data_IF_845015190917
#
_entry.id   IF_845015190917
#
_cell.length_a   1.000
_cell.length_b   1.000
_cell.length_c   1.000
_cell.angle_alpha   90.00
_cell.angle_beta   90.00
_cell.angle_gamma   90.00
#
_symmetry.space_group_name_H-M   'P 1'
#
loop_
_entity.id
_entity.type
_entity.pdbx_description
1 polymer ?
#
# COMPACT_ATOMS: atom_id res chain seq x y z
N UNK A 1 -120.04 -18.17 68.58
CA UNK A 1 -121.29 -17.02 68.25
C UNK A 1 -122.49 -16.97 68.83
N UNK A 2 -123.77 -16.43 69.80
CA UNK A 2 -124.40 -16.41 70.03
C UNK A 2 -125.99 -16.18 69.25
N UNK A 3 -126.69 -16.62 69.09
CA UNK A 3 -128.25 -16.05 67.95
C UNK A 3 -128.83 -14.81 69.09
N UNK A 4 -130.00 -14.15 68.50
CA UNK A 4 -130.77 -13.41 69.39
C UNK A 4 -131.14 -13.84 70.68
N UNK A 5 -131.39 -14.93 70.73
CA UNK A 5 -131.79 -15.92 71.75
C UNK A 5 -130.95 -16.22 72.98
N UNK A 6 -129.37 -15.56 73.22
CA UNK A 6 -128.42 -16.32 73.99
C UNK A 6 -128.29 -17.67 73.31
N UNK A 7 -128.23 -18.17 73.05
CA UNK A 7 -127.98 -19.82 72.37
C UNK A 7 -126.58 -19.75 71.44
N UNK A 8 -125.71 -20.47 72.27
CA UNK A 8 -124.15 -20.87 71.36
C UNK A 8 -124.25 -21.27 70.16
N UNK A 9 -124.52 -20.35 68.85
CA UNK A 9 -124.54 -21.31 67.81
C UNK A 9 -123.22 -21.92 67.43
N UNK A 10 -122.80 -22.76 66.82
CA UNK A 10 -122.14 -24.13 66.29
C UNK A 10 -121.92 -23.36 64.89
N UNK A 11 -120.85 -22.70 63.85
CA UNK A 11 -120.81 -22.94 63.13
C UNK A 11 -120.21 -24.24 61.84
N UNK A 12 -121.37 -24.20 61.16
CA UNK A 12 -120.84 -25.93 60.41
C UNK A 12 -119.79 -25.27 59.27
N UNK A 13 -119.30 -26.64 58.80
CA UNK A 13 -118.84 -26.16 57.64
C UNK A 13 -119.34 -25.68 56.47
N UNK A 14 -120.35 -25.89 55.96
CA UNK A 14 -121.01 -25.18 55.20
C UNK A 14 -121.35 -23.64 55.43
N UNK A 15 -121.85 -23.63 56.72
CA UNK A 15 -121.63 -21.73 56.75
C UNK A 15 -120.15 -21.13 56.77
N UNK A 16 -119.46 -21.97 56.90
CA UNK A 16 -117.83 -21.01 57.44
C UNK A 16 -117.66 -20.93 55.38
N UNK A 17 -117.86 -21.62 54.63
CA UNK A 17 -118.17 -21.99 53.14
C UNK A 17 -118.81 -20.47 52.82
N UNK A 18 -120.09 -20.94 53.40
CA UNK A 18 -120.75 -19.53 52.90
C UNK A 18 -120.20 -18.42 53.43
N UNK A 19 -119.99 -17.87 54.16
CA UNK A 19 -119.54 -16.66 55.00
C UNK A 19 -118.31 -16.20 54.25
N UNK A 20 -117.48 -16.96 53.68
CA UNK A 20 -116.50 -17.09 53.13
C UNK A 20 -116.22 -16.24 51.53
N UNK A 21 -118.00 -16.84 50.93
CA UNK A 21 -117.91 -16.41 49.60
C UNK A 21 -118.45 -15.06 50.23
N UNK A 22 -119.11 -14.77 50.93
CA UNK A 22 -120.15 -13.70 51.42
C UNK A 22 -118.77 -12.58 50.94
N UNK A 23 -117.72 -12.65 52.16
CA UNK A 23 -117.00 -12.17 52.40
C UNK A 23 -116.48 -11.30 51.38
N UNK A 24 -115.99 -12.21 50.67
CA UNK A 24 -115.04 -12.54 49.25
C UNK A 24 -115.83 -11.35 48.65
N UNK A 25 -117.29 -11.60 47.58
CA UNK A 25 -118.27 -10.93 47.05
C UNK A 25 -118.23 -9.19 47.67
N UNK A 26 -118.81 -9.19 49.13
CA UNK A 26 -118.76 -7.97 49.70
C UNK A 26 -117.33 -6.89 49.72
N UNK A 27 -116.28 -7.79 49.65
CA UNK A 27 -115.24 -7.03 49.85
C UNK A 27 -114.25 -7.18 48.61
N UNK A 28 -115.02 -7.29 47.57
CA UNK A 28 -114.27 -7.24 45.84
C UNK A 28 -113.15 -8.15 45.74
N UNK A 29 -112.45 -9.53 46.48
CA UNK A 29 -111.62 -9.95 46.74
C UNK A 29 -111.89 -11.63 46.28
N UNK A 30 -110.46 -12.00 45.67
CA UNK A 30 -111.07 -13.45 45.64
C UNK A 30 -111.22 -14.42 46.33
N UNK A 31 -112.09 -15.30 46.24
CA UNK A 31 -112.00 -16.44 47.32
C UNK A 31 -110.81 -17.11 47.09
N UNK A 32 -110.41 -17.57 48.86
CA UNK A 32 -109.21 -18.50 48.46
C UNK A 32 -109.80 -19.59 48.64
N UNK A 33 -108.49 -20.71 47.80
CA UNK A 33 -108.74 -21.77 47.09
C UNK A 33 -108.54 -22.63 48.39
N UNK A 34 -109.37 -23.99 48.56
CA UNK A 34 -109.67 -24.88 49.28
C UNK A 34 -108.12 -25.81 48.88
N UNK A 35 -107.25 -25.45 49.92
CA UNK A 35 -105.77 -26.22 50.61
C UNK A 35 -105.89 -27.51 51.01
N UNK A 36 -105.21 -28.17 50.69
CA UNK A 36 -104.87 -29.51 51.66
C UNK A 36 -103.92 -29.17 52.73
N UNK A 37 -103.65 -28.16 52.57
CA UNK A 37 -102.68 -27.45 53.75
C UNK A 37 -103.35 -27.63 55.13
N UNK A 38 -102.65 -28.10 56.33
CA UNK A 38 -103.33 -27.82 57.40
C UNK A 38 -103.16 -26.17 57.96
N UNK A 39 -103.84 -25.59 58.54
CA UNK A 39 -103.83 -24.50 59.35
C UNK A 39 -102.75 -24.59 60.28
N UNK A 40 -101.69 -23.63 60.02
CA UNK A 40 -100.80 -23.47 60.75
C UNK A 40 -101.03 -22.15 62.12
N UNK A 41 -100.24 -22.09 63.17
CA UNK A 41 -100.14 -21.54 63.84
C UNK A 41 -98.99 -20.26 63.30
N UNK A 42 -99.45 -18.75 63.51
CA UNK A 42 -98.92 -17.67 63.01
C UNK A 42 -97.16 -18.12 63.44
N UNK A 43 -96.62 -18.06 64.28
CA UNK A 43 -95.44 -18.56 64.72
C UNK A 43 -94.88 -19.34 63.65
N UNK A 44 -95.61 -20.76 63.07
CA UNK A 44 -95.38 -21.86 62.57
C UNK A 44 -94.79 -21.09 61.36
N UNK A 45 -95.70 -20.45 60.71
CA UNK A 45 -96.19 -20.20 59.59
C UNK A 45 -94.72 -19.32 59.26
N UNK A 46 -94.11 -18.31 60.52
CA UNK A 46 -93.15 -17.51 60.25
C UNK A 46 -91.70 -18.36 60.02
N UNK A 47 -91.63 -19.64 61.31
CA UNK A 47 -90.74 -20.02 61.36
C UNK A 47 -90.30 -20.99 59.89
N UNK A 48 -91.40 -21.72 58.89
CA UNK A 48 -91.37 -22.57 58.29
C UNK A 48 -90.99 -21.44 56.91
N UNK A 49 -91.50 -20.06 56.32
CA UNK A 49 -91.21 -19.34 55.51
C UNK A 49 -89.64 -18.78 55.83
N UNK A 50 -88.98 -18.75 56.99
CA UNK A 50 -87.73 -18.85 57.12
C UNK A 50 -86.71 -19.60 57.31
N UNK A 51 -87.40 -20.76 57.35
CA UNK A 51 -86.45 -21.99 56.86
C UNK A 51 -86.57 -22.22 55.27
N UNK A 52 -87.50 -22.10 54.40
CA UNK A 52 -87.11 -22.22 52.96
C UNK A 52 -86.31 -21.02 52.63
N UNK A 53 -86.26 -19.91 53.54
CA UNK A 53 -85.26 -19.09 52.84
C UNK A 53 -83.65 -19.26 53.47
N UNK A 54 -83.99 -19.74 54.58
CA UNK A 54 -82.42 -20.03 54.90
C UNK A 54 -81.96 -21.55 54.16
N UNK A 55 -82.88 -22.30 53.34
CA UNK A 55 -82.53 -23.56 52.67
C UNK A 55 -82.35 -22.53 51.18
N UNK A 56 -82.72 -21.83 51.00
CA UNK A 56 -82.60 -20.90 49.54
C UNK A 56 -81.14 -20.89 49.27
N UNK A 57 -81.08 -19.82 50.17
CA UNK A 57 -79.60 -19.08 50.58
C UNK A 57 -78.44 -20.27 50.92
N UNK A 58 -78.78 -20.97 51.36
CA UNK A 58 -77.63 -22.04 51.62
C UNK A 58 -76.88 -22.54 50.57
N UNK A 59 -78.07 -23.36 49.43
CA UNK A 59 -78.24 -23.72 48.12
C UNK A 59 -77.69 -22.14 47.18
N UNK A 60 -77.86 -21.20 47.13
CA UNK A 60 -77.07 -20.25 46.58
C UNK A 60 -75.76 -20.17 47.09
N UNK A 61 -75.42 -20.40 48.30
CA UNK A 61 -73.84 -19.94 48.85
C UNK A 61 -73.29 -20.89 48.17
N UNK A 62 -73.82 -22.40 48.27
CA UNK A 62 -72.76 -22.90 47.69
C UNK A 62 -72.40 -23.60 46.44
N UNK A 63 -73.29 -22.93 45.70
CA UNK A 63 -73.32 -23.18 44.13
C UNK A 63 -72.31 -21.86 43.87
N UNK A 64 -72.35 -20.41 44.82
CA UNK A 64 -71.10 -19.53 44.44
C UNK A 64 -70.46 -19.91 44.86
N UNK A 65 -69.53 -20.48 45.93
CA UNK A 65 -68.81 -21.06 46.38
C UNK A 65 -67.98 -22.36 45.17
N UNK A 66 -68.58 -23.23 44.85
CA UNK A 66 -68.35 -23.97 43.76
C UNK A 66 -68.11 -23.17 42.59
N UNK A 67 -68.65 -22.54 42.17
CA UNK A 67 -68.33 -21.00 41.17
C UNK A 67 -67.05 -20.11 41.02
N UNK A 68 -66.50 -19.88 42.51
CA UNK A 68 -65.80 -18.78 42.97
C UNK A 68 -64.12 -19.80 43.50
N UNK A 69 -64.55 -20.94 43.66
CA UNK A 69 -63.34 -21.98 43.31
C UNK A 69 -62.75 -22.42 42.07
N UNK A 70 -63.68 -22.52 40.97
CA UNK A 70 -63.48 -22.75 40.14
C UNK A 70 -62.79 -21.88 38.67
N UNK A 71 -63.06 -20.68 39.38
CA UNK A 71 -62.65 -19.14 38.70
C UNK A 71 -61.19 -19.09 39.65
N UNK A 72 -61.56 -19.33 40.20
CA UNK A 72 -59.78 -19.10 41.51
C UNK A 72 -58.33 -20.05 40.67
N UNK A 73 -59.18 -21.58 40.59
CA UNK A 73 -58.41 -22.48 39.98
C UNK A 73 -58.15 -21.78 38.32
N UNK A 74 -58.97 -20.90 37.32
CA UNK A 74 -59.08 -21.05 36.45
C UNK A 74 -57.98 -19.93 36.77
N UNK A 75 -57.74 -18.71 36.89
CA UNK A 75 -56.80 -17.66 37.44
C UNK A 75 -55.54 -18.08 37.69
N UNK A 76 -55.19 -19.39 38.39
CA UNK A 76 -53.94 -19.56 38.86
C UNK A 76 -53.69 -20.64 37.87
N UNK A 77 -54.37 -21.02 36.88
CA UNK A 77 -53.52 -21.59 35.80
C UNK A 77 -53.21 -20.44 34.59
N UNK A 78 -53.69 -19.13 34.53
CA UNK A 78 -54.03 -18.36 33.94
C UNK A 78 -52.28 -17.76 34.10
N UNK A 79 -52.31 -17.84 35.53
CA UNK A 79 -50.59 -16.91 36.01
C UNK A 79 -49.89 -17.99 35.54
N UNK A 80 -49.81 -19.23 35.90
CA UNK A 80 -48.83 -20.40 35.71
C UNK A 80 -48.67 -20.34 34.24
N UNK A 81 -49.32 -20.00 32.92
CA UNK A 81 -49.16 -19.87 31.52
C UNK A 81 -48.55 -18.58 31.50
N UNK A 82 -49.02 -17.54 31.84
CA UNK A 82 -48.36 -16.09 31.68
C UNK A 82 -46.98 -16.58 32.76
N UNK A 83 -46.55 -16.88 33.48
CA UNK A 83 -45.31 -17.03 34.17
C UNK A 83 -44.20 -18.08 33.04
N UNK A 84 -44.77 -19.14 32.71
CA UNK A 84 -43.90 -19.55 31.81
C UNK A 84 -44.22 -19.40 30.50
N UNK A 85 -44.65 -18.54 29.33
CA UNK A 85 -44.23 -17.26 28.34
C UNK A 85 -43.56 -16.40 28.69
N UNK A 86 -43.77 -15.75 29.90
CA UNK A 86 -42.27 -14.10 30.53
C UNK A 86 -41.34 -14.82 30.29
N UNK A 87 -41.00 -16.64 31.15
CA UNK A 87 -39.85 -17.07 31.70
C UNK A 87 -39.46 -17.45 30.32
N UNK A 88 -40.06 -17.99 29.24
CA UNK A 88 -39.54 -18.40 27.72
C UNK A 88 -39.12 -17.18 26.77
N UNK A 89 -40.04 -16.15 27.04
CA UNK A 89 -39.89 -14.85 25.82
C UNK A 89 -38.24 -14.35 26.94
N UNK A 90 -38.37 -14.13 28.21
CA UNK A 90 -36.64 -13.65 28.50
C UNK A 90 -35.69 -14.65 28.41
N UNK A 91 -35.62 -15.80 28.53
CA UNK A 91 -35.22 -16.76 28.49
C UNK A 91 -34.20 -16.83 26.84
N UNK A 92 -35.16 -16.59 26.06
CA UNK A 92 -34.51 -16.48 24.63
C UNK A 92 -33.82 -15.43 24.35
N UNK A 93 -34.25 -13.99 24.80
CA UNK A 93 -33.69 -12.63 24.18
C UNK A 93 -32.61 -12.53 25.47
N UNK A 94 -32.05 -13.40 26.29
CA UNK A 94 -30.58 -13.26 27.43
C UNK A 94 -29.83 -14.05 26.59
N UNK A 95 -30.49 -15.44 25.82
CA UNK A 95 -29.38 -16.16 25.16
C UNK A 95 -28.97 -15.28 23.62
N UNK A 96 -30.23 -14.51 22.83
CA UNK A 96 -29.71 -13.71 21.62
C UNK A 96 -28.48 -12.58 22.36
N UNK A 97 -28.58 -12.24 23.33
CA UNK A 97 -28.29 -10.84 23.92
C UNK A 97 -26.63 -11.34 24.17
N UNK A 98 -26.26 -12.45 24.57
CA UNK A 98 -25.13 -13.30 25.22
C UNK A 98 -24.29 -14.09 23.85
N UNK A 99 -25.00 -14.62 22.46
CA UNK A 99 -24.71 -14.63 21.78
C UNK A 99 -23.99 -13.28 21.00
N UNK A 100 -24.98 -12.46 20.88
CA UNK A 100 -24.40 -10.80 20.76
C UNK A 100 -22.83 -10.36 20.83
N UNK A 101 -23.07 -10.91 22.55
CA UNK A 101 -21.45 -10.20 23.40
C UNK A 101 -20.78 -10.83 22.98
N UNK A 102 -20.46 -12.28 22.50
CA UNK A 102 -19.68 -12.87 22.52
C UNK A 102 -18.87 -12.66 21.11
N UNK A 103 -19.94 -12.19 19.60
CA UNK A 103 -19.30 -11.78 18.68
C UNK A 103 -18.88 -10.73 18.45
N UNK A 104 -19.62 -9.49 19.10
CA UNK A 104 -18.93 -8.22 19.41
C UNK A 104 -17.25 -8.36 20.32
N UNK A 105 -17.19 -9.32 21.49
CA UNK A 105 -15.61 -10.03 21.42
C UNK A 105 -15.22 -10.24 20.68
N UNK A 106 -15.27 -11.05 19.53
CA UNK A 106 -14.21 -11.73 19.17
C UNK A 106 -13.86 -10.60 17.74
N UNK A 107 -14.99 -9.77 17.31
CA UNK A 107 -14.84 -8.89 16.62
C UNK A 107 -13.77 -7.77 16.95
N UNK A 108 -14.26 -7.14 18.05
CA UNK A 108 -12.69 -6.51 18.88
C UNK A 108 -11.54 -6.92 18.80
N UNK A 109 -11.38 -8.38 19.17
CA UNK A 109 -9.78 -9.32 19.33
C UNK A 109 -9.41 -9.29 17.85
N UNK A 110 -10.49 -9.31 16.49
CA UNK A 110 -9.64 -9.71 15.14
C UNK A 110 -9.63 -8.19 14.53
N UNK A 111 -10.35 -7.12 14.98
CA UNK A 111 -9.95 -5.69 15.01
C UNK A 111 -8.68 -5.28 15.70
N UNK A 112 -8.61 -5.48 16.63
CA UNK A 112 -7.14 -5.46 17.04
C UNK A 112 -6.40 -6.14 17.04
N UNK A 113 -6.10 -7.20 16.28
CA UNK A 113 -5.13 -8.20 15.63
C UNK A 113 -4.91 -7.54 14.05
N UNK A 114 -5.91 -6.56 13.31
CA UNK A 114 -6.00 -6.40 12.00
C UNK A 114 -5.08 -5.39 12.37
N UNK A 115 -5.54 -4.62 13.93
CA UNK A 115 -4.85 -3.19 13.34
C UNK A 115 -3.39 -3.18 13.83
N UNK A 116 -2.88 -4.45 14.75
CA UNK A 116 -1.55 -4.52 14.78
C UNK A 116 -0.79 -4.82 13.54
N UNK A 117 -2.04 -5.81 12.94
CA UNK A 117 -0.83 -6.35 11.40
C UNK A 117 -0.45 -4.89 10.85
N UNK A 118 -1.57 -4.34 10.64
CA UNK A 118 -1.25 -2.51 9.51
C UNK A 118 -0.09 -1.85 10.05
N UNK A 119 -0.40 -1.75 11.85
CA UNK A 119 0.95 -0.86 12.13
C UNK A 119 2.34 -1.55 11.72
N UNK A 120 2.62 -2.93 11.67
CA UNK A 120 3.36 -3.45 11.01
C UNK A 120 3.95 -3.66 9.81
N UNK A 121 3.57 -3.93 9.41
CA UNK A 121 3.44 -3.70 7.88
C UNK A 121 3.68 -2.26 7.36
N UNK A 122 3.22 -1.32 8.31
CA UNK A 122 3.53 0.70 7.92
C UNK A 122 4.81 0.55 8.16
N UNK A 123 5.36 -0.19 9.56
CA UNK A 123 6.73 0.09 9.83
C UNK A 123 8.01 -0.21 9.05
N UNK A 124 7.36 -1.46 8.67
CA UNK A 124 8.15 -2.21 7.57
C UNK A 124 8.46 -1.54 6.44
N UNK A 125 7.47 -1.22 5.58
CA UNK A 125 7.85 -0.54 4.57
C UNK A 125 8.06 0.82 5.01
N UNK A 126 8.19 1.55 6.09
CA UNK A 126 8.63 2.74 6.24
C UNK A 126 10.20 2.41 6.31
N UNK A 127 10.46 1.54 6.91
CA UNK A 127 12.19 0.52 7.19
C UNK A 127 12.54 0.78 5.64
N UNK A 128 11.62 -0.11 4.53
CA UNK A 128 12.38 -0.63 3.41
C UNK A 128 12.27 1.35 2.60
N UNK A 129 11.15 1.89 2.40
CA UNK A 129 11.79 2.86 1.65
C UNK A 129 12.53 3.85 2.29
N UNK A 130 13.01 4.06 3.31
CA UNK A 130 13.72 4.70 3.64
C UNK A 130 15.50 4.11 3.30
N UNK A 131 15.45 2.99 3.53
CA UNK A 131 16.47 2.51 2.83
C UNK A 131 16.76 1.99 1.39
N UNK A 132 16.00 2.32 0.72
CA UNK A 132 15.95 2.79 -0.98
C UNK A 132 16.36 4.19 -1.03
N UNK A 133 15.56 4.98 -0.14
CA UNK A 133 15.67 6.69 -0.32
C UNK A 133 17.72 6.92 -0.16
N UNK A 134 17.76 5.87 1.04
CA UNK A 134 19.76 6.51 1.07
C UNK A 134 20.11 5.83 -0.42
N UNK A 135 20.07 4.91 -0.66
CA UNK A 135 20.51 4.13 -1.72
C UNK A 135 20.81 5.04 -2.46
N UNK A 136 19.50 5.22 -3.31
CA UNK A 136 19.41 6.39 -4.34
C UNK A 136 20.76 8.03 -4.16
N UNK A 137 19.98 8.21 -2.95
CA UNK A 137 20.83 9.65 -2.43
C UNK A 137 22.46 9.58 -2.65
N UNK A 138 23.07 8.25 -1.94
CA UNK A 138 24.37 7.73 -2.41
C UNK A 138 25.00 7.85 -3.60
N UNK A 139 24.02 6.86 -4.23
CA UNK A 139 23.90 6.77 -6.37
C UNK A 139 24.23 8.29 -6.83
N UNK A 140 23.28 9.15 -6.52
CA UNK A 140 23.08 10.49 -7.04
C UNK A 140 24.59 11.09 -6.70
N UNK A 141 24.73 11.38 -5.33
CA UNK A 141 26.35 11.68 -4.91
C UNK A 141 27.42 11.17 -5.70
N UNK A 142 27.59 9.68 -5.63
CA UNK A 142 28.62 9.00 -6.59
C UNK A 142 28.54 9.84 -8.07
N UNK A 143 27.11 9.58 -9.01
CA UNK A 143 27.37 10.06 -10.32
C UNK A 143 27.50 11.79 -10.43
N UNK A 144 27.54 12.50 -9.27
CA UNK A 144 27.45 14.04 -9.15
C UNK A 144 29.31 13.88 -9.00
N UNK A 145 29.52 13.35 -8.49
CA UNK A 145 31.37 13.44 -8.48
C UNK A 145 31.71 12.68 -9.52
N UNK A 146 31.62 11.67 -10.28
CA UNK A 146 31.74 11.21 -11.51
C UNK A 146 31.83 12.07 -12.49
N UNK A 147 30.89 12.75 -12.82
CA UNK A 147 30.36 13.87 -13.47
C UNK A 147 31.62 15.11 -13.63
N UNK A 148 31.94 15.65 -12.10
CA UNK A 148 32.56 16.46 -11.87
C UNK A 148 34.30 15.61 -12.45
N UNK A 149 34.18 14.54 -12.13
CA UNK A 149 35.35 13.90 -12.52
C UNK A 149 36.21 13.85 -14.20
N UNK A 150 34.97 13.81 -14.86
CA UNK A 150 35.02 13.59 -16.61
C UNK A 150 35.16 15.35 -16.76
N UNK A 151 34.05 15.79 -16.25
CA UNK A 151 34.29 17.41 -16.73
C UNK A 151 35.90 18.11 -16.74
N UNK A 152 36.32 17.55 -15.27
CA UNK A 152 38.00 17.84 -15.49
C UNK A 152 38.82 17.45 -15.83
N UNK A 153 38.91 16.08 -16.54
CA UNK A 153 39.38 14.92 -17.47
C UNK A 153 39.62 15.77 -18.58
N UNK A 154 38.07 16.02 -19.02
CA UNK A 154 37.77 16.85 -20.68
C UNK A 154 38.40 18.15 -20.63
N UNK A 155 38.66 18.86 -19.63
CA UNK A 155 38.96 20.38 -19.72
C UNK A 155 40.80 20.27 -19.38
N UNK A 156 41.01 19.01 -19.12
CA UNK A 156 42.65 18.62 -19.10
C UNK A 156 42.86 18.47 -20.22
N UNK A 157 42.45 17.94 -21.39
CA UNK A 157 42.74 16.89 -22.78
C UNK A 157 42.71 18.24 -23.32
N UNK A 158 41.67 19.18 -23.65
CA UNK A 158 41.55 20.35 -23.94
C UNK A 158 42.62 21.09 -23.88
N UNK A 159 43.14 21.25 -22.90
CA UNK A 159 44.36 22.41 -22.26
C UNK A 159 45.54 21.65 -23.42
N UNK A 160 45.46 20.45 -22.76
CA UNK A 160 46.92 19.72 -23.62
C UNK A 160 46.65 19.69 -24.83
N UNK A 161 45.69 19.80 -26.13
CA UNK A 161 45.20 19.57 -26.72
C UNK A 161 45.72 20.97 -27.35
N UNK A 162 45.59 21.88 -26.94
CA UNK A 162 45.52 23.48 -27.23
C UNK A 162 47.45 23.73 -27.18
N UNK A 163 47.98 23.47 -26.03
CA UNK A 163 49.14 23.31 -25.79
C UNK A 163 50.20 22.76 -27.41
N UNK A 164 50.03 21.37 -27.25
CA UNK A 164 50.39 20.59 -28.58
C UNK A 164 50.39 21.24 -29.77
N UNK A 165 49.11 21.98 -30.30
CA UNK A 165 49.00 22.87 -31.55
C UNK A 165 49.62 23.60 -31.34
N UNK A 166 49.61 24.64 -30.46
CA UNK A 166 50.69 25.58 -30.07
C UNK A 166 51.88 25.22 -30.07
N UNK A 167 52.72 24.40 -29.57
CA UNK A 167 53.96 23.93 -29.82
C UNK A 167 54.26 23.18 -31.60
N UNK A 168 53.25 22.83 -32.00
CA UNK A 168 53.58 22.51 -33.53
C UNK A 168 53.39 24.05 -34.20
N UNK A 169 52.56 24.51 -34.29
CA UNK A 169 52.42 25.83 -34.62
C UNK A 169 53.99 26.76 -34.54
N UNK A 170 54.67 26.77 -33.38
CA UNK A 170 55.42 27.26 -32.86
C UNK A 170 56.54 27.12 -33.70
N UNK A 171 57.23 25.90 -34.03
CA UNK A 171 58.11 25.10 -34.96
C UNK A 171 57.84 25.56 -36.34
N UNK A 172 57.15 25.30 -36.73
CA UNK A 172 56.17 25.28 -38.13
C UNK A 172 57.19 26.47 -38.83
N UNK A 173 57.06 27.24 -38.49
CA UNK A 173 58.41 28.79 -39.52
C UNK A 173 59.54 28.30 -39.58
N UNK A 174 60.12 27.78 -38.42
CA UNK A 174 62.05 27.16 -38.44
C UNK A 174 61.79 25.95 -39.27
N UNK A 175 61.05 25.00 -39.40
CA UNK A 175 60.99 23.84 -39.85
C UNK A 175 60.74 24.37 -41.18
N UNK A 176 60.19 25.19 -41.89
CA UNK A 176 59.43 25.79 -43.23
C UNK A 176 60.78 26.54 -43.23
N UNK A 177 61.88 27.03 -42.84
CA UNK A 177 62.67 27.94 -42.79
C UNK A 177 63.71 27.17 -43.87
N UNK A 178 64.06 25.94 -42.37
CA UNK A 178 64.90 24.56 -42.19
C UNK A 178 64.91 23.80 -43.93
N UNK A 179 63.96 23.88 -44.40
CA UNK A 179 63.56 23.18 -45.77
C UNK A 179 63.86 24.14 -46.85
N UNK A 180 63.52 25.50 -47.04
CA UNK A 180 64.08 26.86 -47.87
C UNK A 180 65.24 26.48 -47.90
N UNK A 181 66.28 26.25 -46.88
CA UNK A 181 67.09 26.95 -47.34
C UNK A 181 68.28 25.45 -47.53
N UNK A 182 67.63 24.09 -47.64
CA UNK A 182 67.85 22.96 -48.29
C UNK A 182 67.72 23.19 -49.55
N UNK A 183 66.43 23.24 -50.15
CA UNK A 183 65.99 23.53 -51.69
C UNK A 183 66.71 24.23 -52.02
N UNK A 184 66.97 25.49 -51.15
CA UNK A 184 68.06 26.86 -52.39
C UNK A 184 69.60 26.54 -52.36
N UNK A 185 69.99 25.73 -51.28
CA UNK A 185 71.22 24.60 -51.54
C UNK A 185 71.71 24.05 -52.37
N UNK A 186 70.61 22.97 -52.43
CA UNK A 186 70.61 22.11 -53.42
C UNK A 186 70.32 22.57 -55.00
N UNK A 187 69.42 23.62 -55.30
CA UNK A 187 69.54 24.36 -56.52
C UNK A 187 70.67 25.43 -57.00
N UNK A 188 71.50 25.55 -55.58
CA UNK A 188 72.94 26.58 -56.08
C UNK A 188 73.90 25.14 -56.70
N UNK A 189 73.79 24.07 -55.66
CA UNK A 189 74.89 23.46 -56.11
C UNK A 189 74.56 22.78 -57.92
N UNK A 190 73.40 22.42 -57.78
CA UNK A 190 72.67 22.09 -59.21
C UNK A 190 73.40 23.08 -60.23
N UNK A 191 73.34 24.54 -59.98
CA UNK A 191 73.88 25.25 -61.09
C UNK A 191 75.52 25.56 -61.11
N UNK A 192 76.06 25.12 -59.98
CA UNK A 192 77.19 24.87 -60.08
C UNK A 192 77.84 24.10 -60.74
N UNK A 193 77.61 23.06 -61.09
CA UNK A 193 78.43 22.29 -62.23
C UNK A 193 78.05 22.79 -63.35
N UNK A 194 79.54 23.15 -63.97
CA UNK A 194 79.46 23.53 -65.74
C UNK A 194 79.03 22.74 -66.43
N UNK A 195 78.89 22.62 -67.40
CA UNK A 195 78.02 21.81 -68.53
C UNK A 195 79.37 20.64 -68.64
N UNK A 196 80.60 21.52 -68.24
CA UNK A 196 81.95 20.27 -68.28
C UNK A 196 81.99 19.33 -67.41
N UNK A 197 81.28 19.80 -66.31
CA UNK A 197 81.52 18.86 -64.89
C UNK A 197 80.12 17.75 -65.42
N UNK A 198 79.48 18.60 -65.65
CA UNK A 198 78.12 17.27 -65.67
C UNK A 198 78.51 16.13 -67.12
N UNK A 199 79.16 17.17 -68.24
CA UNK A 199 79.94 16.03 -69.15
C UNK A 199 81.20 14.58 -68.54
N UNK A 200 81.77 15.07 -67.49
CA UNK A 200 82.56 14.34 -66.61
C UNK A 200 81.97 13.24 -66.10
N UNK A 201 81.25 13.80 -65.22
CA UNK A 201 79.98 12.61 -65.29
C UNK A 201 79.08 11.98 -65.57
N UNK A 202 78.80 12.21 -66.62
CA UNK A 202 78.40 11.31 -67.73
C UNK A 202 79.25 10.16 -68.46
N UNK A 203 80.51 10.68 -68.73
CA UNK A 203 81.89 9.67 -68.69
C UNK A 203 81.89 9.32 -68.04
N UNK A 204 81.72 9.30 -66.31
CA UNK A 204 82.09 8.11 -65.78
C UNK A 204 81.50 7.48 -65.53
N UNK A 205 80.46 7.83 -65.58
CA UNK A 205 79.12 6.76 -65.85
C UNK A 205 78.77 5.81 -66.43
N UNK A 206 79.22 6.20 -67.74
CA UNK A 206 79.70 5.55 -68.79
C UNK A 206 80.01 4.38 -69.31
N UNK A 207 81.07 4.62 -68.72
CA UNK A 207 82.05 3.55 -68.76
C UNK A 207 82.44 2.45 -67.08
N UNK A 208 81.56 3.28 -66.60
CA UNK A 208 81.22 2.07 -65.11
C UNK A 208 81.19 0.83 -65.62
N UNK A 209 81.35 -0.53 -65.27
CA UNK A 209 81.26 -1.71 -66.08
C UNK A 209 80.13 -2.74 -65.52
N UNK A 210 79.63 -2.37 -63.99
CA UNK A 210 78.90 -2.86 -62.97
C UNK A 210 78.03 -1.79 -62.01
N UNK A 211 76.73 -1.84 -61.17
CA UNK A 211 75.88 -1.56 -60.74
C UNK A 211 76.82 -0.75 -59.57
N UNK A 212 77.93 -1.76 -59.10
CA UNK A 212 78.08 -1.24 -57.54
C UNK A 212 79.67 0.01 -57.69
N UNK A 213 79.93 -0.41 -59.06
CA UNK A 213 81.04 0.68 -58.94
C UNK A 213 80.61 1.91 -59.45
N UNK A 214 78.70 1.82 -59.74
CA UNK A 214 78.36 3.17 -60.14
C UNK A 214 78.12 3.83 -58.52
N UNK A 215 77.84 2.70 -57.94
CA UNK A 215 76.85 2.92 -56.85
C UNK A 215 78.24 4.10 -55.65
N UNK A 216 79.75 3.47 -56.00
CA UNK A 216 80.93 3.68 -55.70
C UNK A 216 81.31 4.94 -55.74
N UNK A 217 81.07 5.25 -57.30
CA UNK A 217 81.42 6.70 -57.45
C UNK A 217 80.52 7.65 -56.83
N UNK A 218 79.38 7.51 -56.92
CA UNK A 218 78.04 8.01 -56.33
C UNK A 218 78.21 8.38 -54.65
N UNK A 219 78.94 7.57 -53.90
CA UNK A 219 79.51 7.79 -53.13
C UNK A 219 81.14 9.18 -52.69
N UNK A 220 81.74 8.41 -53.86
CA UNK A 220 83.12 9.47 -53.56
C UNK A 220 82.14 10.84 -54.17
N UNK A 221 81.47 11.13 -54.75
CA UNK A 221 81.12 12.56 -55.06
C UNK A 221 80.61 12.39 -53.84
N UNK A 222 79.59 12.04 -53.19
CA UNK A 222 78.72 12.74 -52.00
C UNK A 222 79.86 13.04 -50.57
N UNK A 223 80.96 12.32 -50.82
CA UNK A 223 81.89 12.22 -49.64
C UNK A 223 82.97 13.75 -50.35
N UNK A 224 82.98 14.18 -51.72
CA UNK A 224 83.45 15.32 -51.76
C UNK A 224 82.93 16.38 -51.70
N UNK A 225 81.50 16.15 -51.80
CA UNK A 225 80.54 17.08 -51.20
C UNK A 225 80.55 17.80 -49.82
N UNK A 226 80.89 16.93 -49.10
CA UNK A 226 80.88 16.40 -48.05
C UNK A 226 82.53 17.61 -47.07
N UNK A 227 83.09 17.24 -47.50
CA UNK A 227 84.61 17.97 -47.43
C UNK A 227 84.20 19.04 -47.42
N UNK A 228 84.23 19.69 -48.55
CA UNK A 228 83.94 21.46 -49.15
C UNK A 228 83.01 21.93 -48.20
N UNK A 229 82.60 21.58 -47.28
CA UNK A 229 81.30 21.93 -46.54
C UNK A 229 81.75 21.38 -44.79
N UNK A 230 83.18 21.72 -43.84
CA UNK A 230 82.75 21.60 -42.49
C UNK A 230 81.57 22.30 -41.76
N UNK A 231 80.76 21.42 -40.87
CA UNK A 231 79.98 22.00 -39.85
C UNK A 231 78.67 22.27 -39.94
N UNK A 232 77.91 21.06 -41.01
CA UNK A 232 76.70 21.16 -41.44
C UNK A 232 76.67 20.00 -41.48
N UNK A 233 76.19 18.72 -40.43
CA UNK A 233 76.02 17.33 -40.77
C UNK A 233 74.66 17.22 -40.56
N UNK A 234 73.31 16.81 -41.58
CA UNK A 234 72.22 16.57 -41.39
C UNK A 234 72.17 14.95 -41.12
N UNK A 235 73.01 14.58 -40.32
CA UNK A 235 73.39 12.96 -40.34
C UNK A 235 72.41 12.98 -39.01
N UNK A 236 73.27 13.34 -38.30
CA UNK A 236 72.41 14.03 -36.62
C UNK A 236 70.95 14.00 -36.71
N UNK A 237 70.36 15.18 -37.56
CA UNK A 237 69.49 15.15 -37.08
C UNK A 237 68.22 14.46 -38.24
N UNK A 238 68.90 13.58 -39.13
CA UNK A 238 67.50 12.72 -39.64
C UNK A 238 67.77 11.40 -38.87
N UNK A 239 68.89 11.64 -38.44
CA UNK A 239 68.68 10.10 -38.40
C UNK A 239 67.87 10.11 -36.57
N UNK A 240 67.90 11.04 -36.29
CA UNK A 240 67.19 11.18 -34.74
C UNK A 240 65.58 11.48 -34.81
N UNK A 241 65.05 12.50 -36.22
CA UNK A 241 64.10 12.74 -36.78
C UNK A 241 63.29 10.99 -37.44
N UNK A 242 64.11 10.31 -37.92
CA UNK A 242 64.13 8.75 -38.02
C UNK A 242 63.56 8.08 -37.06
N UNK A 243 64.47 7.85 -36.28
CA UNK A 243 64.20 7.22 -34.64
C UNK A 243 63.28 7.59 -33.92
N UNK A 244 62.63 8.81 -34.42
CA UNK A 244 61.29 9.42 -33.46
C UNK A 244 59.98 8.71 -34.71
N UNK A 245 60.27 9.25 -35.80
CA UNK A 245 59.15 8.52 -36.93
C UNK A 245 59.06 6.93 -36.93
N UNK A 246 59.96 6.04 -36.45
CA UNK A 246 60.27 5.00 -36.14
C UNK A 246 58.92 4.47 -35.22
N UNK A 247 59.79 5.27 -34.33
CA UNK A 247 59.06 5.11 -32.64
C UNK A 247 57.68 5.32 -32.75
N UNK A 248 57.43 6.46 -33.50
CA UNK A 248 55.92 6.46 -33.57
C UNK A 248 54.85 5.40 -34.45
N UNK A 249 55.73 4.96 -35.36
CA UNK A 249 54.97 4.00 -36.39
C UNK A 249 54.85 2.51 -35.28
N UNK A 250 56.05 2.15 -34.40
CA UNK A 250 55.83 0.89 -33.76
C UNK A 250 54.62 0.90 -32.54
N UNK A 251 54.84 1.80 -31.84
CA UNK A 251 54.38 2.01 -30.43
C UNK A 251 52.61 2.73 -30.55
N UNK A 252 52.61 3.52 -31.70
CA UNK A 252 51.64 4.44 -31.85
C UNK A 252 51.02 5.54 -30.83
N UNK A 253 50.72 6.53 -31.28
CA UNK A 253 50.89 7.65 -30.51
C UNK A 253 51.09 8.20 -28.94
N UNK A 254 49.66 7.12 -28.41
CA UNK A 254 49.74 6.75 -27.05
C UNK A 254 50.63 6.33 -25.98
N UNK A 255 51.76 5.49 -26.65
CA UNK A 255 52.25 5.06 -25.95
C UNK A 255 54.32 5.41 -25.96
N UNK A 256 54.45 6.31 -26.92
CA UNK A 256 55.24 7.14 -27.51
C UNK A 256 55.58 8.35 -26.73
N UNK A 257 53.97 9.40 -26.49
CA UNK A 257 54.27 10.13 -25.26
C UNK A 257 54.27 9.33 -23.49
N UNK A 258 54.11 8.40 -23.37
CA UNK A 258 54.68 7.84 -22.24
C UNK A 258 56.13 7.57 -22.31
N UNK A 259 56.69 7.07 -23.20
CA UNK A 259 58.15 6.77 -23.10
C UNK A 259 58.83 8.54 -22.98
N UNK A 260 58.21 9.14 -23.76
CA UNK A 260 59.19 10.65 -23.77
C UNK A 260 58.82 11.59 -22.33
N UNK A 261 57.56 11.05 -21.63
CA UNK A 261 57.07 11.14 -20.04
C UNK A 261 58.26 10.84 -19.28
N UNK A 262 58.76 9.60 -19.53
CA UNK A 262 60.12 8.78 -18.76
C UNK A 262 61.03 9.29 -18.94
N UNK A 263 61.67 9.63 -20.72
CA UNK A 263 62.81 9.87 -20.83
C UNK A 263 62.93 11.71 -20.12
N UNK A 264 62.07 12.68 -20.36
CA UNK A 264 61.97 14.04 -19.50
C UNK A 264 62.35 14.03 -18.28
N UNK A 265 61.60 12.92 -17.61
CA UNK A 265 62.05 12.72 -16.16
C UNK A 265 63.07 12.63 -15.54
N UNK A 266 64.11 11.69 -16.64
CA UNK A 266 65.09 11.19 -16.22
C UNK A 266 66.16 12.17 -16.14
N UNK A 267 65.80 12.73 -17.08
CA UNK A 267 67.32 14.17 -17.97
C UNK A 267 66.85 15.29 -16.26
N UNK A 268 65.70 15.46 -15.91
CA UNK A 268 65.76 16.25 -14.69
C UNK A 268 65.98 15.54 -13.44
N UNK A 269 66.59 14.68 -12.88
CA UNK A 269 67.18 14.06 -11.94
C UNK A 269 68.64 13.92 -11.73
N UNK A 270 69.40 14.93 -13.19
CA UNK A 270 70.35 14.81 -13.29
C UNK A 270 71.50 16.19 -13.39
N UNK A 271 70.41 17.54 -12.76
CA UNK A 271 71.20 18.59 -12.25
C UNK A 271 70.42 19.17 -10.73
#
# INVERSE_FOLDING_TARGET
MYNEQGRNVRLSNVDCARMQTILAECLGMERGQASSRKHVDALQYKIEAKTSQIEQLTEEVAKLSTTKAAKEATIDTFKTVGAHVVNAITGKTKRKEEDLRDEILRLKNELAKKQAEITQTKKEAQKALNSVKSRYESKVYGLQQDKQRAERLEKAAEANAERWRNRFFSLWPDAAAAIEAIVKRCTMMIRSFTTAHIASIEKALRNARSMDERKEYASDLWDMAKDEMPGTTPKAWIQEGKKDLDLLIEYGPEQYLKQERNRIQNRGMHL
#
